data_IF_937463598348
#
_entry.id   IF_937463598348
#
_cell.length_a   1.000
_cell.length_b   1.000
_cell.length_c   1.000
_cell.angle_alpha   90.00
_cell.angle_beta   90.00
_cell.angle_gamma   90.00
#
_symmetry.space_group_name_H-M   'P 1'
#
loop_
_entity.id
_entity.type
_entity.pdbx_description
1 polymer ?
#
# COMPACT_ATOMS: atom_id res chain seq x y z
N UNK A 1 -5.92 7.70 1.32
CA UNK A 1 -4.50 8.05 1.79
C UNK A 1 -3.27 8.85 1.04
N UNK A 2 -3.79 9.61 -0.14
CA UNK A 2 -3.28 10.60 -0.97
C UNK A 2 -2.68 11.86 -0.08
N UNK A 3 -1.17 12.44 0.07
CA UNK A 3 -1.16 13.39 0.85
C UNK A 3 0.41 13.96 0.81
N UNK A 4 1.00 13.02 -0.03
CA UNK A 4 2.24 14.05 -0.64
C UNK A 4 2.04 14.52 -1.52
N UNK A 5 1.23 15.81 -1.27
CA UNK A 5 1.30 16.89 -2.45
C UNK A 5 2.43 17.86 -2.24
N UNK A 6 3.02 18.38 -3.46
CA UNK A 6 3.99 19.34 -3.12
C UNK A 6 3.89 20.78 -2.29
N UNK A 7 2.28 21.32 -2.04
CA UNK A 7 1.96 21.90 -0.77
C UNK A 7 2.18 21.45 0.33
N UNK A 8 2.35 20.19 0.65
CA UNK A 8 2.82 20.16 1.93
C UNK A 8 4.15 20.79 2.90
N UNK A 9 4.05 21.47 4.06
CA UNK A 9 5.37 21.51 4.63
C UNK A 9 5.73 20.10 5.06
N UNK A 10 6.93 20.08 5.44
CA UNK A 10 7.77 18.85 6.14
C UNK A 10 6.68 18.15 7.47
N UNK A 11 6.66 17.19 7.14
CA UNK A 11 6.02 16.38 7.93
C UNK A 11 4.41 16.39 7.99
N UNK A 12 3.74 17.50 6.68
CA UNK A 12 2.46 17.91 7.06
C UNK A 12 1.76 16.65 6.53
N UNK A 13 1.81 16.19 5.66
CA UNK A 13 1.60 14.84 4.70
C UNK A 13 1.59 13.84 5.78
N UNK A 14 2.51 13.19 6.34
CA UNK A 14 2.70 11.92 7.39
C UNK A 14 1.21 12.54 8.71
N UNK A 15 1.62 13.55 9.12
CA UNK A 15 0.19 14.00 10.20
C UNK A 15 -0.83 13.73 9.48
N UNK A 16 -1.43 13.49 8.19
CA UNK A 16 -3.03 13.76 7.72
C UNK A 16 -2.69 12.31 7.50
N UNK A 17 -2.29 11.65 6.99
CA UNK A 17 -1.85 10.35 6.88
C UNK A 17 -2.01 9.71 8.00
N UNK A 18 -2.02 10.05 9.33
CA UNK A 18 -1.92 9.56 11.33
C UNK A 18 -3.51 9.78 11.00
N UNK A 19 -3.96 11.02 10.64
CA UNK A 19 -5.75 11.30 11.13
C UNK A 19 -6.50 10.30 10.44
N UNK A 20 -6.11 10.33 8.95
CA UNK A 20 -6.78 8.88 8.38
C UNK A 20 -6.82 7.69 8.76
N UNK A 21 -5.57 7.28 8.98
CA UNK A 21 -5.52 6.01 9.99
C UNK A 21 -6.14 6.10 11.26
N UNK A 22 -6.68 6.83 11.81
CA UNK A 22 -7.03 6.97 12.97
C UNK A 22 -8.55 7.06 13.13
N UNK A 23 -9.08 7.59 11.82
CA UNK A 23 -10.74 7.64 11.68
C UNK A 23 -11.05 6.11 10.99
N UNK A 24 -9.90 5.48 10.19
CA UNK A 24 -10.15 4.47 9.90
C UNK A 24 -10.30 3.39 10.66
N UNK A 25 -9.28 3.40 11.68
CA UNK A 25 -9.47 2.46 13.05
C UNK A 25 -10.79 2.13 13.60
N UNK A 26 -10.93 3.80 13.98
CA UNK A 26 -12.68 3.67 14.69
C UNK A 26 -13.59 3.82 13.89
N UNK A 27 -13.59 3.03 12.49
CA UNK A 27 -14.79 2.90 11.35
C UNK A 27 -14.72 1.55 11.83
N UNK A 28 -13.73 0.69 11.57
CA UNK A 28 -13.60 -0.44 11.81
C UNK A 28 -13.76 -1.00 13.00
N UNK A 29 -13.71 -0.16 14.43
CA UNK A 29 -13.99 -0.94 15.70
C UNK A 29 -15.85 0.04 16.02
N UNK A 30 -16.08 0.64 15.15
CA UNK A 30 -17.54 1.09 15.22
C UNK A 30 -18.78 -0.07 14.68
N UNK A 31 -17.83 -0.92 13.88
CA UNK A 31 -18.60 -1.66 13.35
C UNK A 31 -19.11 -3.34 13.99
N UNK A 32 -18.23 -3.50 14.91
CA UNK A 32 -18.17 -4.38 16.06
C UNK A 32 -18.19 -5.85 15.32
N UNK A 33 -17.38 -6.05 14.01
CA UNK A 33 -17.20 -7.19 14.18
C UNK A 33 -17.16 -8.24 14.52
N UNK A 34 -17.35 -9.31 14.33
CA UNK A 34 -17.02 -10.56 14.87
C UNK A 34 -15.60 -10.66 14.91
N UNK A 35 -14.80 -11.24 16.56
CA UNK A 35 -13.69 -11.50 16.56
C UNK A 35 -13.21 -12.75 15.59
N UNK A 36 -14.17 -13.61 15.27
CA UNK A 36 -14.16 -14.85 14.51
C UNK A 36 -14.18 -14.75 12.78
N UNK A 37 -14.05 -13.75 12.25
CA UNK A 37 -14.41 -13.05 10.84
C UNK A 37 -12.87 -12.07 10.56
N UNK A 38 -12.64 -12.47 9.51
CA UNK A 38 -11.35 -11.84 9.11
C UNK A 38 -11.45 -10.07 8.23
N UNK A 39 -10.61 -9.44 8.93
CA UNK A 39 -10.60 -8.41 8.66
C UNK A 39 -9.54 -7.52 7.97
N UNK A 40 -9.81 -7.29 6.94
CA UNK A 40 -8.16 -6.63 5.58
C UNK A 40 -8.45 -5.52 5.21
N UNK A 41 -7.57 -4.86 5.54
CA UNK A 41 -7.04 -3.19 4.81
C UNK A 41 -5.86 -3.58 4.21
N UNK A 42 -6.51 -2.86 2.79
CA UNK A 42 -5.43 -2.89 1.91
C UNK A 42 -5.66 -1.01 0.71
N UNK A 43 -5.12 -1.05 0.18
CA UNK A 43 -5.01 -0.02 -0.98
C UNK A 43 -3.57 0.81 -0.97
N UNK A 44 -3.59 1.52 -1.63
CA UNK A 44 -1.93 2.11 -1.22
C UNK A 44 -2.33 3.25 -0.16
N UNK A 45 -1.27 2.84 0.88
CA UNK A 45 -0.85 4.16 2.20
C UNK A 45 -0.03 5.18 1.80
N UNK A 46 0.45 5.36 1.43
CA UNK A 46 1.59 6.54 0.60
C UNK A 46 2.93 6.44 2.11
N UNK A 47 2.82 5.30 2.22
CA UNK A 47 3.62 5.22 3.73
C UNK A 47 5.07 4.01 3.16
N UNK A 48 5.94 4.39 3.21
CA UNK A 48 7.23 3.74 2.88
C UNK A 48 7.91 2.46 3.57
N UNK A 49 7.89 1.58 3.14
CA UNK A 49 8.26 0.19 4.19
C UNK A 49 8.93 0.70 5.10
N UNK A 50 9.39 -0.15 6.08
CA UNK A 50 10.56 -0.22 6.77
C UNK A 50 10.86 1.31 7.42
N UNK A 51 10.28 2.13 7.37
CA UNK A 51 10.18 3.37 7.88
C UNK A 51 9.74 3.68 9.34
N UNK A 52 9.88 4.73 10.48
CA UNK A 52 9.16 5.11 11.47
C UNK A 52 7.52 4.98 11.17
N UNK A 53 7.10 5.95 10.23
CA UNK A 53 6.13 6.09 9.74
C UNK A 53 5.05 5.09 9.52
N UNK A 54 5.92 3.74 8.82
CA UNK A 54 5.12 2.54 8.93
C UNK A 54 4.98 1.59 10.30
N UNK A 55 6.11 1.79 11.02
CA UNK A 55 5.50 0.99 12.26
C UNK A 55 4.51 2.38 13.06
N UNK A 56 5.01 3.65 12.81
CA UNK A 56 3.16 4.00 13.46
C UNK A 56 1.79 3.47 12.27
N UNK A 57 2.23 3.04 11.33
CA UNK A 57 0.88 2.83 10.60
C UNK A 57 0.15 1.32 11.33
N UNK A 58 1.41 0.28 11.75
CA UNK A 58 0.93 -0.57 12.19
C UNK A 58 -0.01 -0.80 13.54
N UNK A 59 0.54 0.14 13.98
CA UNK A 59 0.34 0.32 15.27
C UNK A 59 -1.55 1.11 15.63
N UNK A 60 -1.04 2.47 15.10
CA UNK A 60 -2.71 2.91 14.97
C UNK A 60 -3.93 1.93 13.94
N UNK A 61 -3.19 1.35 13.52
CA UNK A 61 -4.70 0.26 12.82
C UNK A 61 -4.81 -1.04 13.23
N UNK A 62 -3.72 -1.12 14.22
CA UNK A 62 -3.86 -2.35 14.75
C UNK A 62 -3.46 -3.94 13.78
N UNK A 63 -2.36 -3.58 13.03
CA UNK A 63 -2.64 -4.29 12.00
C UNK A 63 -1.47 -5.33 11.95
N UNK A 64 -1.29 -6.15 11.47
CA UNK A 64 -0.24 -7.34 11.41
C UNK A 64 0.51 -7.20 9.88
N UNK A 65 1.84 -6.71 9.78
CA UNK A 65 2.25 -6.61 7.99
C UNK A 65 2.42 -7.73 7.62
N UNK A 66 2.70 -8.61 6.48
CA UNK A 66 2.72 -10.10 5.83
C UNK A 66 3.84 -10.47 6.49
N UNK A 67 3.56 -12.25 6.37
CA UNK A 67 5.19 -12.83 6.83
C UNK A 67 6.22 -12.91 5.63
N UNK A 68 5.78 -12.72 4.37
CA UNK A 68 6.46 -12.25 3.26
C UNK A 68 6.06 -11.58 2.23
N UNK A 69 7.34 -10.96 2.04
CA UNK A 69 7.10 -9.90 1.17
C UNK A 69 7.67 -10.65 -0.19
N UNK A 70 7.19 -10.55 -1.53
CA UNK A 70 7.55 -11.33 -2.72
C UNK A 70 7.50 -10.35 -3.94
N UNK A 71 8.00 -11.02 -4.95
CA UNK A 71 8.43 -10.66 -6.28
C UNK A 71 9.17 -9.03 -6.37
N UNK A 72 8.04 -8.21 -7.79
CA UNK A 72 9.01 -7.12 -7.09
C UNK A 72 9.13 -5.82 -6.14
N UNK A 73 10.05 -5.19 -5.90
CA UNK A 73 11.21 -4.74 -4.74
C UNK A 73 9.82 -3.22 -4.34
N UNK A 74 9.17 -2.86 -4.95
CA UNK A 74 8.72 -1.57 -5.27
C UNK A 74 7.40 -1.67 -5.59
N UNK A 75 6.15 -1.41 -4.82
CA UNK A 75 5.07 -1.05 -5.55
C UNK A 75 4.73 0.12 -6.47
N UNK A 76 5.83 1.09 -6.52
CA UNK A 76 5.38 2.25 -7.24
C UNK A 76 7.05 2.38 -7.49
N UNK A 77 7.78 2.69 -9.00
CA UNK A 77 8.60 2.53 -9.33
C UNK A 77 9.26 3.41 -10.60
N UNK A 78 9.66 4.53 -10.12
CA UNK A 78 10.11 5.69 -11.44
C UNK A 78 11.30 5.08 -11.97
N UNK A 79 11.84 3.82 -12.05
CA UNK A 79 13.28 3.43 -12.63
C UNK A 79 12.73 2.42 -13.72
N UNK A 80 12.07 2.04 -13.43
CA UNK A 80 11.12 0.86 -14.58
C UNK A 80 9.51 0.66 -14.97
N UNK A 81 8.64 1.70 -14.41
CA UNK A 81 7.20 1.92 -14.63
C UNK A 81 7.27 2.90 -15.64
N UNK A 82 7.16 3.31 -16.95
CA UNK A 82 7.32 4.36 -17.70
C UNK A 82 6.61 6.04 -17.13
N UNK A 83 4.99 5.18 -16.76
CA UNK A 83 4.05 6.24 -16.35
C UNK A 83 4.85 7.12 -14.95
N UNK A 84 5.17 6.24 -14.03
CA UNK A 84 5.98 6.60 -13.07
C UNK A 84 7.43 7.78 -12.99
N UNK A 85 7.91 6.93 -13.96
CA UNK A 85 9.45 7.89 -14.48
C UNK A 85 8.54 8.93 -15.34
N UNK A 86 7.81 9.10 -16.37
CA UNK A 86 7.09 10.44 -16.94
C UNK A 86 7.10 11.42 -15.81
N UNK A 87 5.78 10.93 -15.07
CA UNK A 87 5.49 11.71 -13.84
C UNK A 87 6.66 12.65 -12.70
N UNK A 88 7.88 11.47 -12.47
CA UNK A 88 8.42 11.85 -11.35
C UNK A 88 9.68 11.46 -11.63
N UNK A 89 10.58 11.78 -12.78
CA UNK A 89 11.86 11.33 -13.18
C UNK A 89 12.95 10.97 -12.16
N UNK A 90 13.00 12.44 -10.57
CA UNK A 90 14.05 12.23 -10.03
C UNK A 90 13.53 11.42 -8.61
N UNK A 91 12.55 11.03 -8.47
CA UNK A 91 12.24 10.26 -7.24
C UNK A 91 12.64 9.01 -7.05
N UNK A 92 12.65 8.70 -5.65
CA UNK A 92 13.09 7.31 -6.27
C UNK A 92 12.03 6.05 -5.63
N UNK A 93 11.88 5.05 -6.35
CA UNK A 93 11.26 3.90 -6.15
C UNK A 93 10.51 3.77 -4.50
N UNK A 94 9.51 3.29 -4.44
CA UNK A 94 8.95 3.05 -3.06
C UNK A 94 8.13 2.07 -2.73
N UNK A 95 7.62 1.56 -1.96
CA UNK A 95 6.69 0.35 -1.06
C UNK A 95 5.52 0.99 -0.67
N UNK A 96 4.68 1.16 -1.37
CA UNK A 96 3.63 2.45 -0.51
C UNK A 96 2.23 1.09 -0.83
N UNK A 97 1.94 -0.04 -1.58
CA UNK A 97 0.73 -0.49 -1.44
C UNK A 97 0.64 -1.96 -0.54
N UNK A 98 -0.20 -1.93 0.44
CA UNK A 98 -0.38 -3.26 1.50
C UNK A 98 -1.62 -3.96 1.22
N UNK A 99 -1.50 -5.07 1.58
CA UNK A 99 -3.16 -6.01 2.37
C UNK A 99 -2.18 -6.12 3.94
N UNK A 100 -2.92 -5.77 4.59
CA UNK A 100 -2.84 -5.33 6.62
C UNK A 100 -3.66 -6.72 6.80
N UNK A 101 -3.47 -7.19 7.69
CA UNK A 101 -4.34 -8.18 8.75
C UNK A 101 -4.59 -7.10 9.78
N UNK A 102 -6.17 -7.50 10.34
CA UNK A 102 -6.29 -6.80 11.98
C UNK A 102 -5.49 -7.83 12.78
N UNK A 103 -5.32 -6.69 14.06
CA UNK A 103 -5.09 -7.33 15.04
C UNK A 103 -5.98 -8.29 15.84
N UNK A 104 -6.99 -7.41 16.11
CA UNK A 104 -8.19 -7.84 17.10
C UNK A 104 -9.21 -8.59 16.19
N UNK A 105 -8.94 -9.02 15.01
CA UNK A 105 -10.21 -9.47 14.20
C UNK A 105 -9.46 -11.30 14.16
N UNK A 106 -10.34 -11.84 13.25
CA UNK A 106 -9.83 -13.32 13.13
C UNK A 106 -8.64 -13.66 12.34
N UNK A 107 -7.17 -14.02 13.21
CA UNK A 107 -5.67 -14.24 12.35
C UNK A 107 -5.48 -15.02 11.01
N UNK A 108 -4.91 -14.57 10.31
CA UNK A 108 -4.43 -15.28 8.91
C UNK A 108 -3.26 -16.33 9.40
N UNK A 109 -3.26 -17.28 9.16
CA UNK A 109 -2.33 -18.20 9.68
C UNK A 109 -0.86 -17.88 8.90
N UNK A 110 -1.05 -17.44 7.48
CA UNK A 110 -0.01 -16.78 6.74
C UNK A 110 -0.22 -15.85 5.50
N UNK A 111 0.47 -14.70 5.61
CA UNK A 111 0.18 -14.16 4.23
C UNK A 111 1.41 -13.49 3.63
N UNK A 112 1.32 -14.19 2.26
CA UNK A 112 2.47 -13.53 1.39
C UNK A 112 1.74 -12.46 0.24
N UNK A 113 2.55 -11.27 0.01
CA UNK A 113 2.13 -10.12 -0.43
C UNK A 113 3.46 -10.12 -1.58
N UNK A 114 2.92 -10.06 -2.92
CA UNK A 114 3.60 -10.20 -4.02
C UNK A 114 3.49 -9.02 -4.81
N UNK A 115 4.57 -8.45 -5.51
CA UNK A 115 4.39 -6.87 -6.19
C UNK A 115 4.55 -7.44 -7.33
N UNK A 116 3.43 -7.65 -8.06
CA UNK A 116 3.17 -8.05 -9.78
C UNK A 116 3.89 -6.74 -10.77
N UNK A 117 4.81 -7.25 -11.39
CA UNK A 117 5.80 -6.42 -12.65
C UNK A 117 4.91 -7.17 -13.44
N UNK A 118 3.52 -6.71 -14.31
CA UNK A 118 3.09 -6.70 -15.13
C UNK A 118 3.00 -5.82 -16.04
N UNK A 119 2.75 -5.93 -17.44
CA UNK A 119 2.55 -5.18 -18.31
C UNK A 119 1.30 -5.36 -19.14
N UNK A 120 1.18 -3.98 -19.93
CA UNK A 120 -0.06 -3.80 -20.56
C UNK A 120 0.35 -3.84 -22.02
N UNK A 121 -0.89 -4.50 -23.09
CA UNK A 121 -0.27 -4.26 -24.48
C UNK A 121 0.28 -2.77 -24.65
N UNK A 122 0.85 -2.25 -25.49
CA UNK A 122 1.36 -1.01 -25.78
C UNK A 122 0.42 -0.34 -26.19
N UNK A 123 0.23 0.88 -25.80
CA UNK A 123 -0.58 1.94 -25.97
C UNK A 123 0.21 3.63 -25.97
N UNK A 124 -0.49 4.47 -26.58
CA UNK A 124 0.49 5.70 -26.28
C UNK A 124 -0.40 6.79 -25.89
N UNK A 125 -0.27 7.73 -25.05
CA UNK A 125 -0.28 8.52 -24.65
C UNK A 125 0.04 10.29 -24.64
N UNK A 126 -0.29 11.10 -25.76
CA UNK A 126 0.34 12.25 -26.22
C UNK A 126 1.47 11.91 -26.98
N UNK A 127 1.59 11.25 -27.96
CA UNK A 127 2.32 10.30 -28.46
C UNK A 127 3.90 9.54 -28.14
N UNK A 128 4.05 9.45 -26.27
CA UNK A 128 4.62 9.05 -25.92
C UNK A 128 4.35 7.07 -25.38
N UNK A 129 4.77 6.27 -26.01
CA UNK A 129 4.47 4.76 -25.80
C UNK A 129 4.52 4.49 -24.81
N UNK A 130 3.76 3.71 -24.14
CA UNK A 130 3.72 2.95 -22.69
C UNK A 130 3.20 2.09 -22.71
N UNK A 131 3.63 0.79 -21.56
CA UNK A 131 3.19 -0.42 -21.25
C UNK A 131 2.92 -1.33 -20.10
N UNK A 132 2.35 0.02 -19.14
CA UNK A 132 2.16 -0.43 -18.21
C UNK A 132 0.64 -0.32 -17.99
N UNK A 133 0.30 -0.95 -16.99
CA UNK A 133 -1.52 -0.20 -16.57
C UNK A 133 -1.85 0.66 -15.79
N UNK A 134 -0.98 1.41 -14.67
CA UNK A 134 -0.71 2.33 -13.59
C UNK A 134 0.63 2.69 -13.73
N UNK A 135 0.89 3.39 -12.97
CA UNK A 135 1.83 4.08 -12.40
C UNK A 135 2.44 3.68 -11.39
N UNK A 136 1.19 2.63 -10.65
CA UNK A 136 1.64 1.55 -9.86
C UNK A 136 1.10 -0.14 -10.17
N UNK A 137 2.64 -0.85 -9.72
CA UNK A 137 2.45 -2.56 -9.76
C UNK A 137 1.09 -2.57 -8.67
N UNK A 138 0.45 -3.82 -9.44
CA UNK A 138 -0.59 -4.22 -8.20
C UNK A 138 0.20 -5.20 -7.58
N UNK A 139 -0.44 -5.19 -6.24
CA UNK A 139 0.13 -6.35 -5.21
C UNK A 139 -0.94 -7.22 -4.79
N UNK A 140 -0.63 -8.39 -5.10
CA UNK A 140 -1.76 -9.51 -4.76
C UNK A 140 -1.04 -9.94 -3.15
N UNK A 141 -2.08 -10.52 -2.56
CA UNK A 141 -1.53 -11.13 -1.07
C UNK A 141 -2.48 -12.70 -1.42
N UNK A 142 -1.41 -13.82 -1.14
CA UNK A 142 -2.02 -14.98 -0.59
C UNK A 142 -2.49 -14.93 0.87
N UNK A 143 -3.58 -15.07 1.47
CA UNK A 143 -4.37 -15.33 2.28
C UNK A 143 -4.55 -16.06 2.99
N UNK A 144 -3.73 -17.46 4.06
CA UNK A 144 -3.90 -18.70 4.21
C UNK A 144 -4.89 -18.32 5.33
N UNK A 145 -5.85 -19.03 6.01
CA UNK A 145 -7.07 -19.43 7.00
C UNK A 145 -6.90 -20.54 7.51
N UNK A 146 -7.41 -21.08 8.89
CA UNK A 146 -7.97 -22.09 9.39
C UNK A 146 -9.67 -21.62 8.58
N UNK A 147 -9.70 -23.04 8.55
CA UNK A 147 -11.47 -22.89 7.66
C UNK A 147 -12.59 -23.40 9.37
#
# INVERSE_FOLDING_TARGET
>A
MQSDDPGCTSGQAARFRSYALDEWRKFIDSKNIPADEHVIMTGDFNIKKDTTEFNALLTRLDARQPNKYDGHLWSWDTRSNEIAHYNYPDSLPEYIDYVLIDKKHKAAKSVVQTVLKVNSPQYELKSVPHHEYSDHYPVRALVEVDL
#
